data_IF_930002421043
#
_entry.id   IF_930002421043
#
_cell.length_a   1.000
_cell.length_b   1.000
_cell.length_c   1.000
_cell.angle_alpha   90.00
_cell.angle_beta   90.00
_cell.angle_gamma   90.00
#
_symmetry.space_group_name_H-M   'P 1'
#
loop_
_entity.id
_entity.type
_entity.pdbx_description
1 polymer ?
#
# COMPACT_ATOMS: atom_id res chain seq x y z
N UNK A 1 24.18 18.23 -1.80
CA UNK A 1 22.44 18.21 -1.05
C UNK A 1 22.04 17.08 -0.38
N UNK A 2 20.93 16.75 -0.18
CA UNK A 2 20.07 15.80 0.01
C UNK A 2 19.19 15.60 -0.90
N UNK A 3 19.15 14.32 -1.54
CA UNK A 3 18.27 14.01 -2.00
C UNK A 3 16.93 13.30 -1.82
N UNK A 4 15.47 12.91 -2.42
CA UNK A 4 14.70 12.27 -2.23
C UNK A 4 14.30 11.93 -3.61
N UNK A 5 14.73 10.42 -3.52
CA UNK A 5 14.10 9.54 -5.32
C UNK A 5 12.80 8.81 -4.73
N UNK A 6 11.83 8.46 -5.05
CA UNK A 6 10.75 7.40 -5.21
C UNK A 6 10.69 6.69 -6.11
N UNK A 7 10.33 5.31 -5.81
CA UNK A 7 10.53 4.39 -6.93
C UNK A 7 9.10 3.61 -6.60
N UNK A 8 8.02 4.01 -7.34
CA UNK A 8 6.76 4.03 -7.37
C UNK A 8 6.20 2.83 -8.50
N UNK A 9 5.04 2.57 -7.84
CA UNK A 9 4.16 1.65 -8.60
C UNK A 9 3.80 0.46 -8.25
N UNK A 10 2.76 -0.42 -9.13
CA UNK A 10 2.28 -1.37 -8.81
C UNK A 10 2.61 -2.77 -7.74
N UNK A 11 2.11 -3.72 -7.46
CA UNK A 11 3.18 -4.60 -6.46
C UNK A 11 3.46 -5.83 -8.26
N UNK A 12 4.16 -5.98 -8.54
CA UNK A 12 5.13 -6.76 -9.23
C UNK A 12 5.68 -6.26 -10.56
N UNK A 13 5.48 -4.77 -10.36
CA UNK A 13 6.01 -4.32 -11.37
C UNK A 13 7.88 -3.56 -11.34
N UNK A 14 8.54 -3.89 -10.97
CA UNK A 14 9.65 -4.51 -10.54
C UNK A 14 10.50 -3.24 -10.10
N UNK A 15 9.91 -2.42 -8.93
CA UNK A 15 9.72 -1.72 -8.09
C UNK A 15 11.80 -2.10 -7.18
N UNK A 16 11.73 -2.79 -6.27
CA UNK A 16 12.80 -3.24 -5.27
C UNK A 16 14.07 -3.51 -6.79
N UNK A 17 14.06 -4.16 -8.16
CA UNK A 17 15.00 -4.55 -8.78
C UNK A 17 15.08 -3.11 -9.46
N UNK A 18 14.66 -1.79 -9.85
CA UNK A 18 15.11 -0.51 -10.18
C UNK A 18 15.93 0.15 -8.84
N UNK A 19 15.11 0.00 -7.82
CA UNK A 19 15.33 0.24 -6.22
C UNK A 19 16.97 -0.14 -6.36
N UNK A 20 17.27 -1.64 -6.53
CA UNK A 20 18.49 -1.80 -6.47
C UNK A 20 19.43 -1.49 -7.42
N UNK A 21 19.13 -1.49 -8.74
CA UNK A 21 20.42 -1.04 -9.90
C UNK A 21 20.45 0.27 -9.48
N UNK A 22 19.57 1.38 -8.99
CA UNK A 22 19.63 2.34 -8.59
C UNK A 22 20.68 2.67 -7.31
N UNK A 23 20.59 1.92 -6.21
CA UNK A 23 21.59 1.82 -5.19
C UNK A 23 22.98 1.42 -5.56
N UNK A 24 23.10 0.50 -6.49
CA UNK A 24 24.22 0.00 -7.61
C UNK A 24 25.01 0.51 -8.08
N UNK A 25 24.68 1.64 -8.63
CA UNK A 25 25.23 2.72 -9.57
C UNK A 25 25.18 4.09 -8.68
N UNK A 26 24.60 4.48 -7.93
CA UNK A 26 24.73 5.25 -6.79
C UNK A 26 26.13 5.08 -5.83
N UNK A 27 26.13 3.75 -5.61
CA UNK A 27 27.83 3.38 -4.78
C UNK A 27 28.70 3.62 -5.79
N UNK A 28 28.82 3.43 -7.20
CA UNK A 28 29.59 3.18 -8.15
C UNK A 28 30.03 4.52 -8.16
N UNK A 29 29.19 5.72 -7.86
CA UNK A 29 29.32 6.93 -8.75
C UNK A 29 30.19 7.44 -7.25
N UNK A 30 29.97 7.02 -5.86
CA UNK A 30 30.82 7.56 -4.64
C UNK A 30 29.67 7.46 -4.02
N UNK A 31 28.09 7.86 -4.21
CA UNK A 31 27.25 8.21 -3.58
C UNK A 31 26.92 7.68 -2.64
N UNK A 32 26.97 8.18 -1.02
CA UNK A 32 26.19 7.29 -0.34
C UNK A 32 24.67 7.49 -0.46
N UNK A 33 23.46 6.46 -0.71
CA UNK A 33 22.65 6.17 -0.58
C UNK A 33 21.88 5.14 0.64
N UNK A 34 20.48 5.24 0.90
CA UNK A 34 19.77 4.57 1.70
C UNK A 34 18.76 4.10 0.91
N UNK A 35 18.04 3.07 0.89
CA UNK A 35 16.58 2.35 -0.16
C UNK A 35 15.78 2.10 1.52
N UNK A 36 14.59 2.90 1.52
CA UNK A 36 13.60 3.10 2.19
C UNK A 36 12.71 1.86 1.86
N UNK A 37 11.67 0.61 2.41
CA UNK A 37 11.01 0.32 1.67
C UNK A 37 9.63 0.86 2.87
N UNK A 38 8.37 1.33 1.80
CA UNK A 38 7.44 1.87 2.07
C UNK A 38 6.34 0.70 2.84
N UNK A 39 6.93 -0.96 3.02
CA UNK A 39 6.03 -1.60 3.06
C UNK A 39 5.89 -1.94 4.97
N UNK A 40 6.65 -1.28 5.49
CA UNK A 40 6.65 -0.87 6.75
C UNK A 40 5.61 0.53 7.39
N UNK A 41 4.62 0.68 6.28
CA UNK A 41 4.26 2.46 7.02
C UNK A 41 2.78 1.87 6.95
N UNK A 42 2.45 1.18 6.80
CA UNK A 42 0.45 0.52 6.70
C UNK A 42 0.94 0.87 8.40
N UNK A 43 -0.45 1.34 9.02
CA UNK A 43 -0.66 1.17 10.19
C UNK A 43 -0.94 -0.33 11.24
N UNK A 44 -1.57 -0.96 10.27
CA UNK A 44 -1.95 -2.43 10.95
C UNK A 44 -0.94 -3.25 9.98
N UNK A 45 -0.40 -4.54 10.82
CA UNK A 45 0.59 -5.43 10.14
C UNK A 45 -0.63 -6.23 9.13
N UNK A 46 0.47 -7.03 8.37
CA UNK A 46 -0.29 -7.15 6.83
C UNK A 46 -1.37 -7.66 6.66
N UNK A 47 -2.09 -8.64 8.20
CA UNK A 47 -2.76 -9.82 8.32
C UNK A 47 -4.31 -9.06 8.80
N UNK A 48 -4.02 -7.75 9.84
CA UNK A 48 -4.85 -7.12 10.06
C UNK A 48 -5.44 -5.90 9.20
N UNK A 49 -4.52 -5.62 8.14
CA UNK A 49 -4.50 -4.56 7.22
C UNK A 49 -5.49 -5.02 6.26
N UNK A 50 -5.25 -6.80 5.91
CA UNK A 50 -6.19 -7.16 5.02
C UNK A 50 -7.97 -7.52 5.53
N UNK A 51 -7.36 -7.46 7.06
CA UNK A 51 -8.91 -7.97 7.57
C UNK A 51 -9.86 -6.42 7.83
N UNK A 52 -8.81 -5.53 7.75
CA UNK A 52 -9.59 -4.04 8.05
C UNK A 52 -10.15 -3.52 6.73
N UNK A 53 -9.42 -4.45 5.74
CA UNK A 53 -10.16 -3.88 3.95
C UNK A 53 -11.15 -4.14 4.22
N UNK A 54 -11.33 -5.87 4.02
CA UNK A 54 -12.18 -6.88 4.60
C UNK A 54 -13.91 -6.05 4.99
N UNK A 55 -13.21 -5.95 6.13
CA UNK A 55 -14.37 -5.16 6.38
C UNK A 55 -14.80 -4.19 6.39
N UNK A 56 -13.90 -3.33 5.66
CA UNK A 56 -14.29 -1.92 5.13
C UNK A 56 -15.68 -2.04 4.10
N UNK A 57 -15.37 -2.81 3.25
CA UNK A 57 -15.50 -2.84 2.40
C UNK A 57 -17.42 -3.98 2.37
N UNK A 58 -17.12 -4.58 3.32
CA UNK A 58 -18.54 -5.25 3.95
C UNK A 58 -19.31 -4.40 4.39
N UNK A 59 -18.83 -3.87 5.42
CA UNK A 59 -20.15 -2.02 6.17
C UNK A 59 -20.38 -1.36 5.24
N UNK A 60 -19.20 -1.27 4.50
CA UNK A 60 -19.77 -0.20 3.23
C UNK A 60 -21.17 -0.59 2.37
N UNK A 61 -20.96 -1.89 1.74
CA UNK A 61 -22.03 -2.70 1.20
C UNK A 61 -23.27 -2.59 1.41
N UNK A 62 -23.24 -3.10 2.67
CA UNK A 62 -24.27 -2.91 3.23
C UNK A 62 -25.06 -1.68 4.19
N UNK A 63 -24.24 -0.58 4.38
CA UNK A 63 -24.45 0.50 4.84
C UNK A 63 -25.11 1.27 3.54
N UNK A 64 -24.92 1.18 2.06
CA UNK A 64 -24.97 1.99 0.63
C UNK A 64 -26.39 0.85 0.50
N UNK A 65 -26.56 -0.45 0.63
CA UNK A 65 -27.51 -1.26 0.44
C UNK A 65 -28.89 -0.19 0.95
N UNK A 66 -28.47 -0.14 2.28
CA UNK A 66 -29.56 0.59 3.42
C UNK A 66 -29.78 1.99 3.06
N UNK A 67 -28.92 2.68 2.75
CA UNK A 67 -29.24 4.03 2.27
C UNK A 67 -29.83 4.13 1.06
N UNK A 68 -29.53 3.04 -0.22
CA UNK A 68 -30.16 2.87 -1.58
C UNK A 68 -31.58 2.57 -1.81
N UNK A 69 -31.59 2.09 -0.28
CA UNK A 69 -32.94 1.14 -0.46
C UNK A 69 -32.81 -0.25 -1.47
N UNK A 70 -31.45 -0.84 -1.55
CA UNK A 70 -31.69 -2.38 -1.89
C UNK A 70 -31.74 -3.58 -0.98
N UNK A 71 -31.02 -3.01 0.47
CA UNK A 71 -30.90 -4.11 1.58
C UNK A 71 -32.53 -4.91 1.59
N UNK A 72 -32.22 -6.34 1.52
CA UNK A 72 -33.59 -6.92 2.59
C UNK A 72 -33.06 -7.85 3.46
N UNK A 73 -33.92 -8.45 3.86
CA UNK A 73 -33.23 -9.58 4.86
C UNK A 73 -33.13 -10.86 3.76
N UNK A 74 -33.84 -11.18 2.63
CA UNK A 74 -33.74 -11.85 1.72
C UNK A 74 -32.27 -12.07 1.19
N UNK A 75 -31.92 -10.44 0.35
CA UNK A 75 -30.79 -10.34 -0.16
C UNK A 75 -29.23 -10.53 0.74
N UNK A 76 -29.71 -10.22 2.19
CA UNK A 76 -28.00 -10.65 2.98
C UNK A 76 -28.11 -11.85 3.40
N UNK A 77 -29.48 -12.93 3.48
CA UNK A 77 -29.06 -14.04 3.40
C UNK A 77 -28.10 -14.77 2.15
N UNK A 78 -28.29 -14.14 0.90
CA UNK A 78 -27.63 -14.64 -0.08
C UNK A 78 -26.13 -14.15 0.00
N UNK A 79 -25.96 -12.80 0.48
CA UNK A 79 -25.19 -11.96 0.73
C UNK A 79 -23.67 -12.52 1.82
N UNK A 80 -24.62 -13.12 2.64
CA UNK A 80 -23.65 -13.29 3.89
C UNK A 80 -23.51 -15.08 3.73
N UNK A 81 -23.67 -15.93 2.89
CA UNK A 81 -23.64 -17.28 2.15
C UNK A 81 -22.00 -16.83 1.83
N UNK A 82 -21.86 -16.01 0.91
CA UNK A 82 -21.04 -15.65 -0.08
C UNK A 82 -19.38 -15.47 1.12
N UNK A 83 -20.25 -14.19 2.07
CA UNK A 83 -19.38 -13.94 3.21
C UNK A 83 -18.49 -14.94 3.67
N UNK A 84 -19.23 -15.76 3.97
CA UNK A 84 -18.42 -16.92 5.05
C UNK A 84 -17.74 -17.96 3.84
N UNK A 85 -18.05 -17.81 2.84
CA UNK A 85 -17.30 -18.55 1.85
C UNK A 85 -16.00 -17.52 1.46
N UNK A 86 -16.02 -16.49 1.63
CA UNK A 86 -15.00 -15.63 0.93
C UNK A 86 -14.93 -15.09 -0.06
N UNK A 87 -16.04 -15.14 -0.78
CA UNK A 87 -16.74 -14.87 -2.06
C UNK A 87 -17.54 -13.84 -2.18
N UNK A 88 -17.63 -12.91 -1.54
CA UNK A 88 -18.92 -11.96 -1.43
C UNK A 88 -18.53 -10.34 -2.19
N UNK A 89 -17.24 -10.13 -2.99
CA UNK A 89 -16.61 -9.45 -3.86
C UNK A 89 -16.78 -9.76 -4.98
N UNK A 90 -17.06 -10.95 -5.24
CA UNK A 90 -16.41 -11.84 -6.48
C UNK A 90 -17.60 -11.06 -7.63
N UNK A 91 -17.19 -10.65 -8.53
CA UNK A 91 -18.42 -9.47 -10.19
C UNK A 91 -19.10 -10.68 -10.79
N UNK A 92 -19.05 -11.73 -10.40
CA UNK A 92 -19.68 -13.04 -11.33
C UNK A 92 -21.17 -13.26 -10.57
N UNK A 93 -20.61 -12.45 -9.52
CA UNK A 93 -22.22 -12.85 -8.75
C UNK A 93 -23.72 -11.96 -9.12
N UNK A 94 -23.21 -10.75 -10.08
CA UNK A 94 -23.98 -9.74 -10.83
C UNK A 94 -24.71 -11.00 -11.75
N UNK A 95 -24.30 -11.56 -12.31
CA UNK A 95 -24.99 -12.51 -13.29
C UNK A 95 -26.16 -13.56 -12.94
N UNK A 96 -26.41 -13.91 -11.77
CA UNK A 96 -27.23 -14.67 -10.86
C UNK A 96 -27.79 -13.19 -10.19
N UNK A 97 -27.45 -12.24 -9.53
CA UNK A 97 -28.41 -11.33 -9.08
C UNK A 97 -28.30 -9.85 -9.42
N UNK A 98 -29.07 -9.38 -10.25
CA UNK A 98 -28.74 -8.01 -10.54
C UNK A 98 -28.46 -7.39 -9.44
N UNK A 99 -29.03 -7.17 -8.35
CA UNK A 99 -29.08 -6.48 -7.26
C UNK A 99 -27.84 -6.35 -6.60
N UNK A 100 -27.25 -7.47 -6.59
CA UNK A 100 -25.64 -7.70 -6.21
C UNK A 100 -24.77 -6.50 -6.41
N UNK A 101 -25.05 -5.67 -7.78
CA UNK A 101 -23.71 -4.62 -8.10
C UNK A 101 -24.43 -3.63 -7.27
N UNK A 102 -25.37 -3.67 -6.48
CA UNK A 102 -25.43 -2.46 -5.31
C UNK A 102 -24.45 -2.69 -4.49
N UNK A 103 -24.36 -4.08 -4.04
CA UNK A 103 -23.46 -4.29 -2.67
C UNK A 103 -22.02 -4.32 -3.45
N UNK A 104 -21.67 -4.65 -4.51
CA UNK A 104 -20.15 -4.41 -4.75
C UNK A 104 -20.05 -3.02 -5.50
N UNK A 105 -20.62 -2.22 -5.64
CA UNK A 105 -20.25 -0.68 -6.30
C UNK A 105 -20.13 0.28 -4.48
N UNK A 106 -21.25 -0.03 -3.33
CA UNK A 106 -20.52 0.65 -2.69
C UNK A 106 -20.05 -0.08 -1.87
N UNK A 107 -19.29 -0.99 -1.75
CA UNK A 107 -17.97 -1.80 -1.21
C UNK A 107 -16.61 -0.96 -1.75
N UNK A 108 -16.84 -1.12 -3.06
CA UNK A 108 -15.79 -0.80 -3.46
C UNK A 108 -15.72 0.69 -3.17
N UNK A 109 -16.73 1.90 -3.12
CA UNK A 109 -16.92 2.98 -3.04
C UNK A 109 -16.21 3.19 -0.98
N UNK A 110 -16.74 2.12 -0.43
CA UNK A 110 -16.02 2.35 1.17
C UNK A 110 -14.53 1.86 1.21
N UNK A 111 -14.22 1.56 -0.06
CA UNK A 111 -12.45 0.99 0.19
C UNK A 111 -11.73 2.19 -0.14
N UNK A 112 -12.43 3.35 -1.45
CA UNK A 112 -12.08 4.31 -1.59
C UNK A 112 -11.08 5.79 -0.72
N UNK A 113 -12.20 5.17 0.57
CA UNK A 113 -11.99 6.01 1.59
C UNK A 113 -10.83 5.50 3.16
N UNK A 114 -10.26 3.99 2.35
CA UNK A 114 -9.18 3.50 2.93
C UNK A 114 -8.38 3.50 2.40
N UNK A 115 -8.48 2.33 1.51
CA UNK A 115 -7.00 1.99 0.45
C UNK A 115 -5.99 3.28 0.15
N UNK A 116 -4.86 3.53 0.36
CA UNK A 116 -4.34 4.47 0.16
C UNK A 116 -4.17 5.93 1.10
N UNK A 117 -4.99 6.06 1.89
CA UNK A 117 -5.14 6.88 2.60
C UNK A 117 -4.66 6.87 4.24
N UNK A 118 -4.92 8.08 4.75
CA UNK A 118 -3.81 8.64 6.07
C UNK A 118 -5.08 7.44 6.83
N UNK A 119 -5.74 6.88 6.54
CA UNK A 119 -6.42 5.91 7.54
C UNK A 119 -5.85 4.46 7.09
N UNK A 120 -5.22 4.13 6.32
CA UNK A 120 -4.56 2.57 5.85
C UNK A 120 -2.74 3.17 6.22
N UNK A 121 -2.30 4.19 5.82
CA UNK A 121 -0.90 4.59 5.41
C UNK A 121 -0.35 5.63 6.67
N UNK A 122 0.70 5.55 7.77
CA UNK A 122 1.44 6.21 7.84
C UNK A 122 2.27 7.60 6.83
N UNK A 123 1.60 8.18 6.49
CA UNK A 123 2.00 9.26 5.48
C UNK A 123 2.82 10.26 6.73
N UNK A 124 2.35 10.40 7.63
CA UNK A 124 3.15 11.61 8.28
C UNK A 124 4.46 11.20 8.67
N UNK A 125 4.76 9.91 9.17
CA UNK A 125 5.91 8.86 10.02
C UNK A 125 6.95 9.34 8.89
N UNK A 126 6.55 9.12 7.58
CA UNK A 126 7.54 8.79 5.90
C UNK A 126 7.64 10.44 6.21
N UNK A 127 6.96 11.39 5.86
CA UNK A 127 6.89 13.01 6.16
C UNK A 127 8.21 13.09 6.65
N UNK A 128 8.09 13.06 7.94
CA UNK A 128 8.99 13.47 9.41
C UNK A 128 10.51 12.61 9.18
N UNK A 129 9.96 11.33 8.24
CA UNK A 129 11.73 11.11 8.19
C UNK A 129 12.35 11.67 6.88
N UNK A 130 11.93 12.39 6.08
CA UNK A 130 12.18 12.89 4.78
C UNK A 130 12.56 14.40 5.47
N UNK A 131 11.82 14.98 6.15
CA UNK A 131 12.21 16.02 7.11
C UNK A 131 13.54 16.31 7.42
N UNK A 132 13.76 15.33 8.50
CA UNK A 132 15.18 14.57 8.94
C UNK A 132 16.25 14.31 8.34
N UNK A 133 15.69 13.47 7.41
CA UNK A 133 16.74 13.02 6.18
C UNK A 133 17.97 14.63 5.72
N UNK A 134 16.56 14.99 4.79
CA UNK A 134 16.99 16.67 4.62
C UNK A 134 17.32 18.00 5.72
N UNK A 135 17.36 17.99 6.41
CA UNK A 135 17.81 18.93 7.63
C UNK A 135 19.36 18.18 8.19
N UNK A 136 19.58 17.47 7.35
CA UNK A 136 20.93 16.23 8.20
C UNK A 136 21.09 15.69 8.98
N UNK A 137 19.89 15.43 9.65
CA UNK A 137 19.81 14.26 11.08
C UNK A 137 20.63 13.17 10.57
N UNK A 138 21.60 13.18 11.42
CA UNK A 138 22.79 11.87 11.55
C UNK A 138 22.09 10.66 11.96
N UNK A 139 21.02 10.22 12.81
CA UNK A 139 19.93 9.30 13.43
C UNK A 139 18.74 9.28 13.12
N UNK A 140 18.57 8.12 12.73
CA UNK A 140 16.83 8.42 12.17
C UNK A 140 16.63 6.96 12.47
N UNK A 141 15.26 7.55 13.50
CA UNK A 141 14.58 5.93 13.87
C UNK A 141 14.07 5.54 12.60
N UNK A 142 14.12 3.88 12.27
CA UNK A 142 12.60 3.80 11.18
C UNK A 142 11.80 2.29 11.61
N UNK A 143 10.99 2.60 11.26
CA UNK A 143 9.80 1.81 11.48
C UNK A 143 9.86 0.53 11.06
N UNK A 144 9.94 -0.71 11.78
CA UNK A 144 10.27 -2.19 10.99
C UNK A 144 8.76 -3.03 11.32
N UNK A 145 7.98 -3.72 10.99
CA UNK A 145 6.89 -4.45 10.79
C UNK A 145 6.93 -5.99 10.05
N UNK A 146 6.89 -6.51 11.21
CA UNK A 146 6.88 -8.00 10.43
C UNK A 146 5.62 -8.63 10.51
N UNK A 147 4.99 -9.91 10.39
CA UNK A 147 4.09 -10.72 10.30
C UNK A 147 2.81 -10.70 11.46
N UNK A 148 3.55 -11.02 12.78
CA UNK A 148 2.58 -10.63 13.78
C UNK A 148 2.71 -9.37 14.27
N UNK A 149 1.68 -8.99 15.60
CA UNK A 149 1.07 -8.18 15.88
C UNK A 149 2.65 -7.67 17.02
N UNK A 150 3.17 -8.75 17.61
CA UNK A 150 4.47 -8.73 18.09
C UNK A 150 5.52 -8.24 17.78
N UNK A 151 5.66 -7.80 16.13
CA UNK A 151 6.67 -7.92 15.31
C UNK A 151 6.28 -6.48 14.71
N UNK A 152 6.41 -5.70 15.56
CA UNK A 152 6.75 -4.06 15.79
C UNK A 152 7.39 -3.83 16.25
N UNK A 153 8.71 -2.41 15.61
CA UNK A 153 10.13 -2.22 16.24
C UNK A 153 10.60 -0.77 15.13
N UNK A 154 11.35 -0.23 16.09
CA UNK A 154 12.17 0.74 15.66
C UNK A 154 13.76 0.24 15.16
N UNK A 155 14.56 0.62 14.37
CA UNK A 155 15.61 0.34 14.48
C UNK A 155 16.26 2.19 13.75
N UNK A 156 17.66 2.00 14.32
CA UNK A 156 18.19 3.63 14.42
C UNK A 156 19.44 3.61 12.95
N UNK A 157 19.06 4.16 12.31
CA UNK A 157 20.09 3.82 11.01
C UNK A 157 20.92 5.22 10.69
N UNK A 158 22.06 5.13 10.65
CA UNK A 158 23.14 6.11 10.73
C UNK A 158 22.93 6.74 9.23
N UNK A 159 22.70 7.75 8.79
CA UNK A 159 22.53 8.82 7.81
C UNK A 159 23.57 9.21 7.66
N UNK A 160 24.57 9.74 8.72
CA UNK A 160 25.59 10.47 8.65
C UNK A 160 26.65 10.80 7.11
N UNK A 161 26.54 9.77 5.99
CA UNK A 161 27.25 9.34 5.08
C UNK A 161 25.90 9.37 3.92
N UNK A 162 25.05 10.00 4.24
CA UNK A 162 24.01 9.21 2.91
C UNK A 162 23.67 10.74 2.47
N UNK A 163 23.35 10.84 0.80
CA UNK A 163 23.18 11.57 0.00
C UNK A 163 21.41 11.89 -0.62
N UNK A 164 21.23 10.64 -0.68
CA UNK A 164 20.12 10.17 -1.64
C UNK A 164 19.40 8.98 -0.65
N UNK A 165 18.41 9.35 -0.55
CA UNK A 165 17.44 8.46 0.03
C UNK A 165 16.39 8.07 -0.76
N UNK A 166 16.63 6.80 -1.06
CA UNK A 166 14.96 6.15 -2.15
C UNK A 166 14.35 5.46 -1.42
N UNK A 167 12.70 5.56 -1.76
CA UNK A 167 11.74 5.75 -1.09
C UNK A 167 11.06 4.19 -2.11
N UNK A 168 11.10 3.48 -1.92
CA UNK A 168 10.50 2.13 -2.77
C UNK A 168 9.36 1.52 -2.24
N UNK A 169 8.07 2.50 -3.07
CA UNK A 169 7.11 1.98 -2.39
C UNK A 169 6.11 2.54 -3.57
N UNK A 170 4.61 2.07 -3.21
CA UNK A 170 3.49 1.69 -4.10
C UNK A 170 2.71 3.06 -3.90
N UNK A 171 3.22 3.76 -2.64
CA UNK A 171 2.36 5.21 -2.43
C UNK A 171 3.52 6.17 -2.47
N UNK A 172 4.96 5.94 -3.10
CA UNK A 172 5.87 6.64 -3.07
C UNK A 172 5.76 8.08 -3.90
N UNK A 173 4.51 8.32 -4.50
CA UNK A 173 3.89 9.68 -5.44
C UNK A 173 2.71 10.04 -4.88
N UNK A 174 2.46 9.66 -3.44
CA UNK A 174 1.07 10.32 -3.58
C UNK A 174 1.40 12.01 -2.79
N UNK A 175 0.24 12.73 -2.88
CA UNK A 175 0.25 13.67 -2.42
C UNK A 175 0.15 13.96 -0.60
N UNK A 176 -0.22 12.79 -0.12
CA UNK A 176 -0.63 12.50 1.14
C UNK A 176 1.11 13.07 1.95
N UNK A 177 1.91 13.05 1.46
CA UNK A 177 3.29 13.41 2.05
C UNK A 177 4.25 14.18 1.26
N UNK A 178 5.00 14.90 1.95
CA UNK A 178 5.85 16.11 1.05
C UNK A 178 7.65 15.85 1.15
N UNK A 179 7.94 16.29 0.41
CA UNK A 179 9.59 16.29 0.09
C UNK A 179 10.30 15.15 -1.01
N UNK A 180 9.57 14.62 -1.53
CA UNK A 180 10.18 14.09 -2.67
C UNK A 180 10.65 14.73 -4.03
N UNK A 181 11.87 14.90 -4.06
CA UNK A 181 12.88 15.80 -5.48
C UNK A 181 12.40 14.90 -6.95
N UNK A 182 13.03 13.30 -6.99
CA UNK A 182 12.47 12.99 -8.17
C UNK A 182 11.72 11.88 -7.83
N UNK A 183 10.55 11.88 -8.66
CA UNK A 183 9.59 10.78 -8.68
C UNK A 183 9.36 10.12 -9.68
N UNK A 184 10.23 8.70 -9.42
CA UNK A 184 9.97 7.48 -10.52
C UNK A 184 8.53 6.94 -10.30
N UNK A 185 7.69 6.80 -11.43
CA UNK A 185 6.61 5.84 -11.88
C UNK A 185 7.09 4.62 -12.81
N UNK A 186 7.16 3.83 -11.99
CA UNK A 186 7.27 2.73 -12.91
C UNK A 186 5.65 1.75 -13.73
N UNK A 187 5.38 1.85 -14.50
CA UNK A 187 4.76 1.17 -15.38
C UNK A 187 4.68 -0.15 -16.25
N UNK A 188 3.92 -0.80 -15.99
CA UNK A 188 4.04 -2.65 -16.86
C UNK A 188 2.56 -2.59 -17.45
N UNK A 189 2.13 -3.52 -18.70
CA UNK A 189 1.74 -4.38 -18.69
C UNK A 189 0.68 -5.20 -17.56
N UNK A 190 -0.77 -6.00 -17.57
CA UNK A 190 -0.70 -6.60 -16.90
C UNK A 190 -0.13 -8.22 -16.85
N UNK A 191 0.41 -8.38 -17.84
CA UNK A 191 1.30 -10.17 -18.76
C UNK A 191 2.22 -9.46 -17.80
N UNK A 192 3.38 -8.39 -18.34
CA UNK A 192 4.62 -8.35 -17.13
C UNK A 192 4.05 -8.54 -15.94
N UNK A 193 3.56 -7.51 -15.06
CA UNK A 193 2.96 -7.63 -13.52
C UNK A 193 2.49 -8.83 -13.22
N UNK A 194 1.97 -9.63 -14.09
CA UNK A 194 1.44 -11.06 -13.33
C UNK A 194 2.85 -11.74 -13.46
N UNK A 195 3.76 -11.89 -14.75
CA UNK A 195 5.02 -12.50 -14.54
C UNK A 195 6.09 -12.39 -13.46
N UNK A 196 5.94 -10.97 -13.29
CA UNK A 196 6.66 -10.68 -12.29
C UNK A 196 6.42 -11.14 -10.40
N UNK A 197 4.77 -11.11 -10.56
CA UNK A 197 4.49 -11.70 -9.45
C UNK A 197 3.89 -13.01 -8.67
N UNK A 198 4.23 -13.90 -10.26
CA UNK A 198 4.31 -15.25 -10.13
C UNK A 198 6.05 -15.60 -9.84
N UNK A 199 6.91 -14.75 -10.53
CA UNK A 199 8.48 -14.93 -10.10
C UNK A 199 8.58 -15.02 -8.82
N UNK A 200 8.15 -14.29 -8.09
CA UNK A 200 8.32 -13.86 -6.71
C UNK A 200 7.06 -14.75 -5.35
N UNK A 201 6.17 -15.51 -6.11
CA UNK A 201 5.48 -16.28 -5.68
C UNK A 201 4.03 -15.39 -4.85
N UNK A 202 3.89 -14.28 -5.16
CA UNK A 202 2.95 -13.39 -5.27
C UNK A 202 1.77 -13.74 -6.18
N UNK A 203 0.94 -14.44 -5.90
CA UNK A 203 -0.29 -14.87 -6.60
C UNK A 203 -1.58 -14.54 -5.73
#
# INVERSE_FOLDING_TARGET
GKVVITVCGGSGVGKSEIASLLSFYLKEAGIGSYTLSGDNYPHRIPVYNDAERLHTFRESALKGMVKEGTFTAERFEVIHEFQKNGDDANPKHTEEYDWYESYLRNGKEGLKGYLGTNNEIGFDEVEEIVKEFKAGTDEIWLKRMGREDTELWYEKVDFSKIQVLVIEWTHGNSDNYKGVDIPVLLNSTPQETLAHRRARNRD
#
